data_IF_526220549546
#
_entry.id   IF_526220549546
#
_cell.length_a   1.000
_cell.length_b   1.000
_cell.length_c   1.000
_cell.angle_alpha   90.00
_cell.angle_beta   90.00
_cell.angle_gamma   90.00
#
_symmetry.space_group_name_H-M   'P 1'
#
loop_
_entity.id
_entity.type
_entity.pdbx_description
1 polymer ?
#
# COMPACT_ATOMS: atom_id res chain seq x y z
N UNK A 1 10.62 17.32 32.37
CA UNK A 1 9.25 17.23 30.95
C UNK A 1 9.78 18.09 30.20
N UNK A 2 9.65 17.91 28.74
CA UNK A 2 9.44 19.68 27.93
C UNK A 2 8.57 20.35 28.09
N UNK A 3 9.21 21.84 27.91
CA UNK A 3 8.14 22.99 27.95
C UNK A 3 7.31 23.04 26.69
N UNK A 4 5.23 22.75 26.91
CA UNK A 4 4.75 22.50 25.22
C UNK A 4 4.55 23.45 24.61
N UNK A 5 5.65 24.66 24.74
CA UNK A 5 6.11 25.96 24.18
C UNK A 5 7.30 25.38 22.62
N UNK A 6 8.14 24.56 23.14
CA UNK A 6 8.44 23.67 22.17
C UNK A 6 8.10 23.29 20.82
N UNK A 7 7.92 23.55 19.34
CA UNK A 7 8.13 23.45 18.35
C UNK A 7 8.07 22.03 18.42
N UNK A 8 7.36 21.22 17.77
CA UNK A 8 7.93 19.64 17.80
C UNK A 8 7.55 19.28 16.19
N UNK A 9 9.27 19.26 15.32
CA UNK A 9 9.09 18.98 13.75
C UNK A 9 9.29 17.13 13.71
N UNK A 10 8.32 16.90 12.89
CA UNK A 10 8.79 15.28 12.29
C UNK A 10 9.70 15.37 10.81
N UNK A 11 10.32 14.50 10.35
CA UNK A 11 10.84 14.33 9.03
C UNK A 11 9.78 13.87 7.95
N UNK A 12 9.52 14.57 7.30
CA UNK A 12 8.51 14.34 6.32
C UNK A 12 9.17 13.95 4.83
N UNK A 13 9.11 12.27 4.63
CA UNK A 13 9.90 12.16 3.43
C UNK A 13 11.16 12.17 3.36
N UNK A 14 12.10 11.41 4.12
CA UNK A 14 13.16 12.24 3.00
C UNK A 14 14.00 10.88 2.64
N UNK A 15 13.68 10.35 1.45
CA UNK A 15 13.46 8.63 1.03
C UNK A 15 12.81 7.68 1.19
N UNK A 16 12.19 8.21 2.42
CA UNK A 16 11.46 6.68 2.77
C UNK A 16 10.22 6.15 1.85
N UNK A 17 9.53 7.59 0.90
CA UNK A 17 8.49 6.74 0.30
C UNK A 17 8.52 6.50 -0.98
N UNK A 18 9.71 6.05 -1.41
CA UNK A 18 10.54 5.33 -2.63
C UNK A 18 10.63 4.12 -1.46
N UNK A 19 11.21 3.36 -0.37
CA UNK A 19 11.00 2.29 0.02
C UNK A 19 9.72 1.42 0.17
N UNK A 20 9.28 2.64 0.77
CA UNK A 20 7.66 2.35 0.78
C UNK A 20 7.07 1.64 -0.32
N UNK A 21 7.27 2.14 -1.39
CA UNK A 21 6.86 2.25 -2.61
C UNK A 21 7.62 0.73 -3.03
N UNK A 22 8.83 0.20 -3.13
CA UNK A 22 8.99 -0.49 -3.23
C UNK A 22 8.78 -1.82 -2.75
N UNK A 23 8.44 -1.76 -0.96
CA UNK A 23 8.11 -2.63 -0.52
C UNK A 23 6.63 -3.05 -0.97
N UNK A 24 5.84 -2.43 -0.59
CA UNK A 24 4.29 -2.09 -0.94
C UNK A 24 4.05 -3.09 -2.25
N UNK A 25 4.62 -2.44 -3.35
CA UNK A 25 4.38 -3.57 -4.60
C UNK A 25 5.21 -4.79 -5.06
N UNK A 26 6.77 -4.79 -4.46
CA UNK A 26 7.08 -6.03 -4.65
C UNK A 26 5.52 -7.32 -3.68
N UNK A 27 5.43 -6.82 -2.45
CA UNK A 27 4.28 -8.11 -2.06
C UNK A 27 3.06 -7.86 -2.04
N UNK A 28 2.18 -6.87 -2.74
CA UNK A 28 1.54 -7.38 -3.65
C UNK A 28 1.48 -8.24 -4.90
N UNK A 29 2.26 -7.98 -5.59
CA UNK A 29 2.46 -8.52 -7.03
C UNK A 29 3.03 -10.49 -6.41
N UNK A 30 4.03 -10.12 -5.44
CA UNK A 30 3.60 -11.54 -4.73
C UNK A 30 2.41 -12.49 -4.48
N UNK A 31 1.82 -11.47 -3.69
CA UNK A 31 0.59 -12.20 -3.67
C UNK A 31 -0.60 -12.32 -4.81
N UNK A 32 -0.20 -10.99 -5.58
CA UNK A 32 -1.40 -11.52 -6.72
C UNK A 32 -0.86 -12.52 -7.49
N UNK A 33 0.43 -13.17 -7.80
CA UNK A 33 1.25 -14.10 -8.74
C UNK A 33 1.29 -15.38 -7.70
N UNK A 34 0.66 -15.42 -6.20
CA UNK A 34 0.23 -16.48 -5.86
C UNK A 34 1.53 -17.20 -5.11
N UNK A 35 3.03 -16.10 -5.52
CA UNK A 35 4.10 -17.04 -4.91
C UNK A 35 4.26 -17.62 -3.98
N UNK A 36 3.60 -17.20 -2.99
CA UNK A 36 3.08 -18.09 -1.87
C UNK A 36 2.69 -19.13 -1.93
N UNK A 37 1.58 -19.74 -2.50
CA UNK A 37 0.79 -20.80 -2.76
C UNK A 37 2.05 -21.96 -3.58
N UNK A 38 2.63 -21.09 -4.77
CA UNK A 38 3.40 -21.97 -5.23
C UNK A 38 5.03 -21.95 -4.75
N UNK A 39 5.23 -21.37 -3.84
CA UNK A 39 6.65 -21.97 -2.73
C UNK A 39 6.09 -22.80 -1.52
N UNK A 40 4.55 -23.33 -1.41
CA UNK A 40 4.22 -24.34 -0.77
C UNK A 40 4.18 -25.44 -1.60
N UNK A 41 3.54 -25.15 -3.09
CA UNK A 41 3.82 -26.36 -3.71
C UNK A 41 5.09 -26.80 -4.03
N UNK A 42 6.04 -26.10 -4.23
CA UNK A 42 7.92 -26.34 -4.46
C UNK A 42 7.96 -27.34 -3.00
N UNK A 43 7.29 -27.06 -1.93
CA UNK A 43 8.22 -27.62 -0.90
C UNK A 43 7.55 -29.13 -0.90
N UNK A 44 6.69 -29.35 -1.65
CA UNK A 44 5.74 -30.99 -1.72
C UNK A 44 6.52 -31.35 -2.81
N UNK A 45 7.14 -30.68 -3.73
CA UNK A 45 7.80 -31.38 -4.71
C UNK A 45 6.75 -31.52 -5.88
N UNK A 46 5.50 -30.92 -5.61
CA UNK A 46 4.14 -30.95 -6.94
C UNK A 46 4.12 -29.51 -7.76
N UNK A 47 4.29 -30.12 -8.95
CA UNK A 47 3.66 -29.30 -9.81
C UNK A 47 2.45 -29.14 -10.35
N UNK A 48 1.19 -28.02 -10.36
CA UNK A 48 0.21 -28.03 -10.25
C UNK A 48 0.34 -26.45 -10.64
N UNK A 49 -0.22 -25.95 -11.78
CA UNK A 49 -0.33 -24.40 -12.05
C UNK A 49 -2.23 -24.25 -11.75
N UNK A 50 -2.05 -22.92 -10.89
CA UNK A 50 -3.47 -22.23 -9.96
C UNK A 50 -3.87 -21.54 -11.07
N UNK A 51 -5.30 -21.45 -10.59
CA UNK A 51 -5.49 -19.80 -11.22
C UNK A 51 -5.29 -18.90 -10.89
N UNK A 52 -5.14 -17.51 -12.31
CA UNK A 52 -4.82 -16.55 -12.25
C UNK A 52 -5.55 -15.97 -11.34
N UNK A 53 -5.02 -14.68 -10.06
CA UNK A 53 -6.01 -13.24 -9.72
C UNK A 53 -6.25 -12.49 -10.69
N UNK A 54 -7.43 -12.08 -10.79
CA UNK A 54 -8.01 -10.81 -11.96
C UNK A 54 -7.68 -9.74 -10.83
N UNK A 55 -7.49 -8.21 -11.58
CA UNK A 55 -7.41 -7.07 -10.54
C UNK A 55 -8.62 -6.88 -10.30
N UNK A 56 -9.97 -6.87 -10.98
CA UNK A 56 -11.14 -6.40 -10.50
C UNK A 56 -11.42 -7.05 -8.80
N UNK A 57 -11.34 -8.23 -8.92
CA UNK A 57 -11.53 -8.78 -7.72
C UNK A 57 -10.35 -8.58 -6.36
N UNK A 58 -9.01 -7.93 -6.62
CA UNK A 58 -8.30 -8.04 -5.81
C UNK A 58 -7.58 -6.46 -5.70
N UNK A 59 -8.64 -6.19 -4.35
CA UNK A 59 -8.96 -4.43 -4.06
C UNK A 59 -7.61 -4.61 -2.67
N UNK A 60 -7.04 -3.50 -2.58
CA UNK A 60 -5.91 -2.91 -1.99
C UNK A 60 -6.78 -1.77 -0.90
N UNK A 61 -6.52 -2.84 0.36
CA UNK A 61 -7.04 -1.25 1.78
C UNK A 61 -5.36 -0.71 1.85
N UNK A 62 -5.10 0.56 1.34
CA UNK A 62 -4.44 1.48 2.25
C UNK A 62 -5.17 2.05 3.50
N UNK A 63 -4.23 2.00 4.68
CA UNK A 63 -4.81 2.55 5.89
C UNK A 63 -3.66 3.56 6.35
N UNK A 64 -4.27 4.73 6.20
CA UNK A 64 -3.48 6.30 6.40
C UNK A 64 -3.01 6.77 4.91
N UNK A 65 -4.00 7.52 4.74
CA UNK A 65 -3.42 8.71 3.42
C UNK A 65 -3.09 9.87 3.75
N UNK A 66 -1.65 9.55 5.09
CA UNK A 66 -0.51 10.28 4.81
C UNK A 66 0.30 10.63 3.78
N UNK A 67 1.43 11.34 3.79
CA UNK A 67 2.53 11.66 2.73
C UNK A 67 2.75 10.21 2.15
N UNK A 68 3.56 8.77 3.45
CA UNK A 68 3.70 7.69 2.51
C UNK A 68 2.53 6.61 2.20
N UNK A 69 1.63 7.19 2.76
CA UNK A 69 0.30 6.01 2.18
C UNK A 69 -0.18 6.62 0.49
N UNK A 70 0.11 7.73 0.38
CA UNK A 70 -0.28 8.51 -0.80
C UNK A 70 0.76 8.38 -2.25
N UNK A 71 1.86 8.37 -1.35
CA UNK A 71 3.51 7.39 -2.55
C UNK A 71 3.16 6.13 -2.69
N UNK A 72 2.58 5.20 -1.58
CA UNK A 72 2.29 3.69 -2.03
C UNK A 72 1.12 3.48 -3.50
N UNK A 73 0.27 4.23 -2.50
CA UNK A 73 -1.43 4.65 -3.79
C UNK A 73 -0.60 5.10 -5.34
N UNK A 74 0.23 5.90 -5.40
CA UNK A 74 1.23 6.20 -6.60
C UNK A 74 1.73 4.90 -7.33
N UNK A 75 2.39 4.07 -6.61
CA UNK A 75 3.09 2.98 -6.60
C UNK A 75 2.13 2.11 -7.29
N UNK A 76 1.21 1.68 -6.89
CA UNK A 76 0.39 0.69 -7.23
C UNK A 76 -0.69 1.47 -8.34
N UNK A 77 -1.57 2.43 -8.60
CA UNK A 77 -1.42 3.03 -9.81
C UNK A 77 -1.30 2.28 -11.24
N UNK A 78 0.31 2.12 -11.52
CA UNK A 78 0.99 1.89 -12.34
C UNK A 78 0.70 0.61 -12.92
N UNK A 79 0.33 -0.56 -11.44
CA UNK A 79 0.07 -1.54 -11.91
C UNK A 79 -1.45 -1.73 -12.41
N UNK A 80 -2.57 -0.80 -12.56
CA UNK A 80 -3.90 -1.09 -12.84
C UNK A 80 -4.78 -1.59 -11.47
N UNK A 81 -4.10 -1.19 -10.08
CA UNK A 81 -4.85 -2.05 -8.87
C UNK A 81 -6.02 -1.13 -8.67
N UNK A 82 -7.03 -1.65 -8.09
CA UNK A 82 -8.00 -1.21 -7.51
C UNK A 82 -7.61 -1.10 -6.01
N UNK A 83 -7.47 -0.21 -5.20
CA UNK A 83 -7.18 0.31 -3.95
C UNK A 83 -8.11 1.32 -3.50
N UNK A 84 -8.14 1.48 -2.13
CA UNK A 84 -9.11 2.04 -1.21
C UNK A 84 -8.21 2.86 -0.36
N UNK A 85 -7.87 4.38 0.15
CA UNK A 85 -7.38 4.80 1.07
C UNK A 85 -8.22 5.33 2.07
N UNK A 86 -8.08 4.91 3.21
CA UNK A 86 -8.51 5.17 4.34
C UNK A 86 -7.80 6.65 5.37
N UNK A 87 -8.12 7.54 6.05
CA UNK A 87 -7.79 8.61 6.54
C UNK A 87 -8.11 8.01 8.20
N UNK A 88 -7.29 8.08 8.94
CA UNK A 88 -7.51 8.32 10.41
C UNK A 88 -8.77 9.79 10.71
N UNK A 89 -9.07 9.62 11.33
CA UNK A 89 -10.01 11.49 11.90
C UNK A 89 -9.58 12.03 11.43
N UNK A 90 -9.93 13.26 10.84
CA UNK A 90 -8.93 14.91 10.80
C UNK A 90 -8.62 15.38 12.76
N UNK A 91 -7.62 15.30 12.32
CA UNK A 91 -7.15 15.84 13.69
C UNK A 91 -7.45 17.98 13.52
N UNK A 92 -8.19 18.45 14.57
CA UNK A 92 -8.53 19.63 14.50
C UNK A 92 -7.44 20.66 14.06
N UNK A 93 -7.41 20.70 12.69
CA UNK A 93 -6.93 21.78 11.84
C UNK A 93 -6.27 21.39 10.17
N UNK A 94 -6.43 19.96 9.97
CA UNK A 94 -5.68 19.35 9.14
C UNK A 94 -6.74 18.51 8.14
N UNK A 95 -7.35 19.14 7.16
CA UNK A 95 -8.59 18.74 6.26
C UNK A 95 -7.86 16.95 5.68
N UNK A 96 -8.80 16.58 6.25
CA UNK A 96 -8.07 14.67 5.48
C UNK A 96 -8.94 14.73 4.17
N UNK A 97 -7.39 14.97 3.37
CA UNK A 97 -8.03 14.24 1.70
C UNK A 97 -7.92 13.15 1.48
N UNK A 98 -8.99 12.41 1.18
CA UNK A 98 -9.41 11.15 0.90
C UNK A 98 -8.98 11.46 -0.76
N UNK A 99 -7.91 9.96 -1.13
CA UNK A 99 -7.27 10.22 -2.50
C UNK A 99 -8.49 9.10 -2.70
N UNK A 100 -8.57 9.85 -4.30
CA UNK A 100 -10.11 8.96 -5.26
C UNK A 100 -9.15 7.48 -5.16
N UNK A 101 -10.22 6.49 -5.39
CA UNK A 101 -9.84 5.17 -5.32
C UNK A 101 -9.51 5.03 -6.93
N UNK A 102 -8.35 4.67 -7.33
CA UNK A 102 -8.32 4.28 -8.80
C UNK A 102 -9.25 3.49 -9.49
N UNK A 103 -10.28 3.77 -10.35
CA UNK A 103 -10.54 2.56 -11.03
C UNK A 103 -9.85 2.00 -12.07
N UNK A 104 -9.75 0.77 -11.96
CA UNK A 104 -9.61 -0.27 -12.92
C UNK A 104 -10.65 0.25 -14.06
N UNK A 105 -10.56 0.42 -14.83
CA UNK A 105 -11.59 0.51 -16.63
C UNK A 105 -10.51 -0.73 -17.13
#
# INVERSE_FOLDING_TARGET
MLPLSIPLFRLEDTGMGLQMQEYAVSQVLHWFRRFDDYHALKQQARWQPLDEYRREDFTIGIMGAGVLGAKVAQGLQAGAFRYVAGAAAARRGRRCKALPGGRAE
#
